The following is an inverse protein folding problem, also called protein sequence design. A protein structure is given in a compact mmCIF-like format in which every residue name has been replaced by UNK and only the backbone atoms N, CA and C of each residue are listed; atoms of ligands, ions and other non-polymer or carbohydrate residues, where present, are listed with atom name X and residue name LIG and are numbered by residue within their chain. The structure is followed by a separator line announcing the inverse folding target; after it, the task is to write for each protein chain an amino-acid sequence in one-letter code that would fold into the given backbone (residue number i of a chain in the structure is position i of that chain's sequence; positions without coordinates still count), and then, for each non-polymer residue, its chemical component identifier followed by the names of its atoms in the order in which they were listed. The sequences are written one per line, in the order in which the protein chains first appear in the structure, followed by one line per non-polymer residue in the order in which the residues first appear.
data_IF_822012666785
#
_entry.id   IF_822012666785
#
_cell.length_a   1.000
_cell.length_b   1.000
_cell.length_c   1.000
_cell.angle_alpha   90.00
_cell.angle_beta   90.00
_cell.angle_gamma   90.00
#
_symmetry.space_group_name_H-M   'P 1'
#
loop_
_entity.id
_entity.type
_entity.pdbx_description
1 polymer ?
#
# COMPACT_ATOMS: atom_id res chain seq x y z
N UNK A 1 -1.07 11.91 22.87
CA UNK A 1 -0.94 12.75 21.71
C UNK A 1 -1.02 11.11 20.14
N UNK A 2 -1.26 11.00 19.11
CA UNK A 2 -1.12 10.32 18.48
C UNK A 2 -0.45 10.73 16.82
N UNK A 3 0.84 9.81 16.91
CA UNK A 3 1.71 10.19 16.34
C UNK A 3 1.56 9.88 14.57
N UNK A 4 1.73 10.53 13.48
CA UNK A 4 1.59 10.50 12.27
C UNK A 4 2.25 8.95 11.38
N UNK A 5 2.10 8.23 10.88
CA UNK A 5 2.45 7.10 10.35
C UNK A 5 2.88 7.18 8.73
N UNK A 6 4.04 6.59 8.23
CA UNK A 6 3.97 6.79 6.45
C UNK A 6 4.71 5.57 6.60
N UNK A 7 4.03 4.97 5.11
CA UNK A 7 4.45 3.63 5.40
C UNK A 7 4.91 4.12 3.23
N UNK A 8 6.20 3.66 3.21
CA UNK A 8 7.26 3.27 2.05
C UNK A 8 7.02 2.14 1.51
N UNK A 9 6.34 1.63 0.82
CA UNK A 9 5.80 0.42 0.02
C UNK A 9 6.71 0.14 -1.24
N UNK A 10 7.43 -0.82 -1.02
CA UNK A 10 8.40 -1.73 -2.24
C UNK A 10 7.37 -2.53 -3.05
N UNK A 11 7.14 -2.48 -3.79
CA UNK A 11 5.94 -3.51 -4.35
C UNK A 11 6.64 -4.44 -5.30
N UNK A 12 8.06 -4.08 -5.77
CA UNK A 12 8.98 -5.02 -6.25
C UNK A 12 8.99 -6.52 -5.24
N UNK A 13 9.54 -5.69 -4.37
CA UNK A 13 10.09 -6.74 -3.10
C UNK A 13 9.31 -7.32 -2.24
N UNK A 14 7.93 -6.05 -2.33
CA UNK A 14 6.72 -7.06 -1.23
C UNK A 14 5.39 -6.80 -2.26
N UNK A 15 5.32 -7.46 -3.54
CA UNK A 15 4.54 -7.33 -3.93
C UNK A 15 2.69 -7.87 -3.19
N UNK A 16 1.81 -7.76 -3.83
CA UNK A 16 0.50 -8.09 -3.36
C UNK A 16 0.47 -9.35 -3.91
N UNK A 17 -0.11 -10.12 -2.78
CA UNK A 17 0.12 -11.81 -2.49
C UNK A 17 -0.95 -11.96 -3.49
N UNK A 18 -0.95 -13.00 -4.32
CA UNK A 18 -1.69 -13.69 -5.35
C UNK A 18 -2.90 -14.07 -4.55
N UNK A 19 -4.34 -13.86 -5.17
CA UNK A 19 -5.39 -14.28 -4.97
C UNK A 19 -5.97 -13.51 -3.89
N UNK A 20 -5.56 -12.42 -3.09
CA UNK A 20 -6.07 -11.18 -2.36
C UNK A 20 -6.54 -10.15 -2.63
N UNK A 21 -7.49 -9.63 -2.02
CA UNK A 21 -8.23 -8.36 -3.33
C UNK A 21 -7.38 -7.75 -2.40
N UNK A 22 -6.95 -6.84 -3.41
CA UNK A 22 -6.04 -5.21 -3.30
C UNK A 22 -6.57 -3.76 -2.47
N UNK A 23 -7.82 -4.36 -2.43
CA UNK A 23 -8.52 -3.34 -1.62
C UNK A 23 -8.34 -3.79 0.05
N UNK A 24 -8.18 -4.62 -0.03
CA UNK A 24 -7.83 -5.17 1.61
C UNK A 24 -6.74 -5.33 1.98
N UNK A 25 -5.18 -4.39 1.59
CA UNK A 25 -4.33 -4.15 1.24
C UNK A 25 -4.29 -3.02 2.53
N UNK A 26 -4.54 -1.77 2.52
CA UNK A 26 -4.74 -0.97 3.46
C UNK A 26 -5.47 -1.19 4.34
N UNK A 27 -6.72 -1.69 4.75
CA UNK A 27 -7.43 -1.93 5.53
C UNK A 27 -6.32 -3.28 6.52
N UNK A 28 -5.82 -3.74 6.06
CA UNK A 28 -4.76 -4.78 7.06
C UNK A 28 -3.70 -3.81 7.35
N UNK A 29 -2.70 -3.11 6.76
CA UNK A 29 -1.98 -2.28 7.33
C UNK A 29 -2.47 -1.60 8.69
N UNK A 30 -3.19 -0.86 8.03
CA UNK A 30 -4.03 -0.09 9.10
C UNK A 30 -4.84 -0.48 10.49
N UNK A 31 -4.68 -1.78 10.07
CA UNK A 31 -4.97 -2.67 11.24
C UNK A 31 -4.18 -3.52 12.51
N UNK A 32 -2.86 -4.08 11.19
CA UNK A 32 -1.64 -4.19 11.95
C UNK A 32 -0.83 -3.23 12.95
N UNK A 33 -0.85 -1.79 12.27
CA UNK A 33 -0.78 -0.83 13.25
C UNK A 33 -1.47 -0.44 14.58
N UNK A 34 -2.56 -0.67 14.21
CA UNK A 34 -3.52 -0.58 15.54
C UNK A 34 -3.77 -1.68 17.08
N UNK A 35 -3.55 -2.96 16.03
CA UNK A 35 -3.09 -4.42 17.08
C UNK A 35 -1.91 -3.63 17.91
N UNK A 36 -0.65 -3.01 17.23
CA UNK A 36 0.57 -2.43 18.12
C UNK A 36 0.52 -1.07 18.86
N UNK A 37 -0.92 -0.57 19.10
CA UNK A 37 -1.17 0.54 19.37
C UNK A 37 -1.31 2.05 18.98
N UNK A 38 -0.52 1.51 17.58
CA UNK A 38 -0.42 2.79 16.68
C UNK A 38 -2.16 3.28 15.88
N UNK A 39 -2.54 4.34 16.52
CA UNK A 39 -3.93 4.91 15.93
C UNK A 39 -4.18 6.39 15.66
N UNK A 40 -2.69 6.75 15.17
CA UNK A 40 -2.84 7.96 14.35
C UNK A 40 -2.65 7.54 12.60
N UNK A 41 -3.13 9.06 12.41
CA UNK A 41 -3.14 8.79 10.67
C UNK A 41 -1.77 8.18 10.08
N UNK A 42 -2.61 7.24 8.71
CA UNK A 42 -2.01 6.78 7.82
C UNK A 42 -1.53 7.28 6.95
N UNK A 43 -0.38 7.11 6.09
CA UNK A 43 -0.20 7.82 4.82
C UNK A 43 0.37 6.82 4.13
N UNK A 44 0.25 6.40 2.77
CA UNK A 44 0.74 5.32 1.75
C UNK A 44 1.22 5.23 0.69
N UNK A 45 2.52 5.08 0.51
CA UNK A 45 2.89 5.37 -1.04
C UNK A 45 3.59 4.11 -1.14
N UNK A 46 2.90 3.70 -2.12
CA UNK A 46 3.10 2.08 -2.86
C UNK A 46 3.70 2.19 -4.65
N UNK A 47 5.68 1.76 -4.36
CA UNK A 47 6.31 2.27 -5.13
C UNK A 47 6.17 0.68 -6.40
N UNK A 48 6.54 1.18 -8.08
CA UNK A 48 6.73 -0.12 -8.11
C UNK A 48 6.57 0.46 -9.89
N UNK A 49 6.94 -0.83 -10.76
CA UNK A 49 6.74 -0.40 -12.01
C UNK A 49 5.26 -0.72 -13.03
N UNK A 50 4.37 0.73 -13.49
CA UNK A 50 2.92 0.19 -13.06
C UNK A 50 3.00 -0.33 -14.77
N UNK A 51 3.71 -0.85 -15.15
CA UNK A 51 3.92 -1.29 -16.65
C UNK A 51 3.94 -3.19 -16.66
N UNK A 52 4.61 -3.83 -15.46
CA UNK A 52 4.68 -4.92 -14.71
C UNK A 52 3.86 -5.13 -13.84
N UNK A 53 2.74 -4.08 -13.33
CA UNK A 53 1.97 -4.32 -12.35
C UNK A 53 0.61 -4.41 -13.06
N UNK A 54 -0.54 -5.35 -12.86
CA UNK A 54 -1.80 -5.42 -13.37
C UNK A 54 -2.57 -4.10 -12.75
N UNK A 55 -3.06 -3.62 -14.23
CA UNK A 55 -3.94 -2.46 -13.49
C UNK A 55 -4.93 -2.27 -12.83
N UNK A 56 -5.80 -3.44 -12.95
CA UNK A 56 -6.83 -3.36 -11.70
C UNK A 56 -6.00 -3.67 -10.28
N UNK A 57 -5.04 -3.87 -9.94
CA UNK A 57 -4.40 -3.42 -8.88
C UNK A 57 -3.66 -2.12 -8.57
N UNK A 58 -3.27 -1.36 -9.13
CA UNK A 58 -2.90 -0.21 -8.78
C UNK A 58 -4.10 0.65 -9.13
N UNK A 59 -5.77 0.43 -9.54
CA UNK A 59 -6.79 1.09 -9.27
C UNK A 59 -7.02 0.85 -8.03
N UNK A 60 -7.57 -0.40 -7.60
CA UNK A 60 -8.24 -0.97 -6.71
C UNK A 60 -7.19 -0.73 -5.14
N UNK A 61 -5.63 -0.45 -5.38
CA UNK A 61 -4.71 0.29 -4.38
C UNK A 61 -5.09 1.61 -4.02
N UNK A 62 -5.19 2.46 -5.32
CA UNK A 62 -5.55 4.10 -5.67
C UNK A 62 -7.08 4.23 -4.53
N UNK A 63 -7.78 3.16 -5.31
CA UNK A 63 -9.52 3.76 -4.73
C UNK A 63 -9.27 3.55 -3.27
N UNK A 64 -8.53 3.00 -2.62
CA UNK A 64 -8.30 2.96 -0.89
C UNK A 64 -7.47 4.03 -0.92
N UNK A 65 -6.95 5.09 -1.21
CA UNK A 65 -6.00 6.33 -1.02
C UNK A 65 -4.58 5.96 -1.04
N UNK A 66 -4.13 4.79 -1.02
CA UNK A 66 -2.62 4.65 -1.19
C UNK A 66 -2.40 4.99 -2.82
N UNK A 67 -1.17 5.86 -2.52
CA UNK A 67 -0.36 6.77 -3.73
C UNK A 67 0.25 5.48 -4.35
N UNK A 68 -0.03 5.46 -5.27
CA UNK A 68 0.99 4.42 -6.06
C UNK A 68 1.71 5.34 -7.41
N UNK A 69 3.01 4.98 -6.80
CA UNK A 69 4.04 5.93 -7.42
C UNK A 69 4.91 5.50 -8.55
N UNK A 70 5.12 5.63 -9.81
CA UNK A 70 5.53 4.78 -10.86
C UNK A 70 7.01 5.20 -10.69
N UNK A 71 7.97 3.57 -10.72
CA UNK A 71 9.30 3.76 -10.69
C UNK A 71 9.50 2.72 -12.23
N UNK A 72 10.65 3.07 -12.71
CA UNK A 72 11.06 2.29 -13.74
C UNK A 72 12.05 1.33 -13.49
N UNK A 73 11.33 0.10 -13.64
CA UNK A 73 12.82 -1.10 -13.38
C UNK A 73 13.31 -0.81 -14.17
N UNK A 74 15.22 -0.98 -13.70
CA UNK A 74 16.53 -0.67 -14.16
C UNK A 74 16.35 -1.80 -15.02
#
# INVERSE_FOLDING_TARGET
MTAKIHVWWDMKDCPVPEGIDALRVRPSIEGGFKEQGYSGPVSIAAYGDHKQTPEHLLRALSSTGVAVVHIRSG
#
